data_IF_387620696404
#
_entry.id   IF_387620696404
#
_cell.length_a   1.000
_cell.length_b   1.000
_cell.length_c   1.000
_cell.angle_alpha   90.00
_cell.angle_beta   90.00
_cell.angle_gamma   90.00
#
_symmetry.space_group_name_H-M   'P 1'
#
loop_
_entity.id
_entity.type
_entity.pdbx_description
1 polymer ?
#
# COMPACT_ATOMS: atom_id res chain seq x y z
N UNK A 1 1.80 -43.23 -2.03
CA UNK A 1 1.36 -41.46 -1.75
C UNK A 1 2.28 -41.06 -0.95
N UNK A 2 3.14 -40.39 -1.70
CA UNK A 2 3.59 -39.84 -0.70
C UNK A 2 3.12 -37.82 0.23
N UNK A 3 2.98 -38.55 1.13
CA UNK A 3 2.87 -37.75 2.16
C UNK A 3 2.84 -35.95 1.88
N UNK A 4 2.53 -35.19 1.73
CA UNK A 4 2.34 -33.48 1.61
C UNK A 4 2.59 -33.07 2.59
N UNK A 5 3.16 -33.64 3.69
CA UNK A 5 4.15 -33.24 5.08
C UNK A 5 5.39 -32.51 4.38
N UNK A 6 5.74 -32.66 3.28
CA UNK A 6 7.41 -32.57 3.53
C UNK A 6 7.75 -31.63 2.11
N UNK A 7 6.65 -30.67 1.37
CA UNK A 7 6.89 -29.65 0.89
C UNK A 7 7.16 -28.28 1.59
N UNK A 8 8.37 -28.40 1.37
CA UNK A 8 8.82 -26.84 2.15
C UNK A 8 7.64 -25.46 1.59
N UNK A 9 7.38 -24.58 2.23
CA UNK A 9 6.43 -23.53 1.99
C UNK A 9 6.91 -22.67 0.76
N UNK A 10 8.38 -22.46 1.27
CA UNK A 10 8.94 -21.14 0.22
C UNK A 10 9.75 -21.99 -0.10
N UNK A 11 10.83 -21.83 -1.51
CA UNK A 11 11.70 -22.19 -2.40
C UNK A 11 12.95 -21.74 -1.69
N UNK A 12 13.97 -22.40 -0.93
CA UNK A 12 14.43 -22.01 0.45
C UNK A 12 16.12 -22.31 -0.75
N UNK A 13 16.01 -23.25 -1.71
CA UNK A 13 17.23 -23.35 -2.52
C UNK A 13 17.28 -21.56 -3.70
N UNK A 14 16.59 -21.26 -3.88
CA UNK A 14 16.24 -20.15 -4.12
C UNK A 14 15.78 -18.96 -3.46
N UNK A 15 16.32 -18.12 -2.39
CA UNK A 15 15.75 -17.39 -1.17
C UNK A 15 15.18 -15.42 -1.90
N UNK A 16 15.29 -15.81 -3.01
CA UNK A 16 14.85 -14.49 -4.03
C UNK A 16 13.88 -13.68 -3.00
N UNK A 17 12.89 -14.60 -2.89
CA UNK A 17 11.38 -14.19 -2.24
C UNK A 17 11.57 -13.37 -1.01
N UNK A 18 13.25 -13.30 -0.08
CA UNK A 18 13.21 -12.56 0.66
C UNK A 18 13.69 -11.41 0.07
N UNK A 19 14.73 -10.80 -0.24
CA UNK A 19 14.79 -9.89 -1.54
C UNK A 19 13.83 -9.13 -2.18
N UNK A 20 12.64 -10.05 -2.52
CA UNK A 20 11.71 -8.93 -2.80
C UNK A 20 10.34 -8.58 -2.12
N UNK A 21 10.74 -9.68 -0.87
CA UNK A 21 9.75 -9.32 0.15
C UNK A 21 10.41 -7.87 1.06
N UNK A 22 11.68 -7.84 0.86
CA UNK A 22 12.45 -6.76 1.36
C UNK A 22 12.00 -5.53 0.68
N UNK A 23 12.11 -5.46 -0.73
CA UNK A 23 11.70 -4.18 -1.27
C UNK A 23 10.48 -4.13 -0.95
N UNK A 24 9.16 -4.82 -1.35
CA UNK A 24 8.09 -4.45 -0.96
C UNK A 24 7.67 -3.96 0.49
N UNK A 25 8.28 -4.43 1.66
CA UNK A 25 8.03 -3.47 3.07
C UNK A 25 8.96 -2.01 3.06
N UNK A 26 10.22 -1.89 2.37
CA UNK A 26 11.22 -0.92 2.18
C UNK A 26 10.08 0.31 1.27
N UNK A 27 9.81 -0.18 -0.01
CA UNK A 27 8.89 0.59 -0.83
C UNK A 27 7.24 0.59 0.34
N UNK A 28 6.76 -0.16 0.99
CA UNK A 28 5.40 0.23 1.97
C UNK A 28 6.21 1.32 2.34
N UNK A 29 7.03 1.42 3.26
CA UNK A 29 7.63 2.44 4.18
C UNK A 29 7.64 3.89 3.18
N UNK A 30 8.51 3.43 2.17
CA UNK A 30 8.21 5.24 1.65
C UNK A 30 7.27 5.50 0.85
N UNK A 31 6.14 4.65 0.72
CA UNK A 31 4.73 4.89 0.63
C UNK A 31 4.01 5.82 1.07
N UNK A 32 4.30 5.26 2.54
CA UNK A 32 3.40 5.62 3.70
C UNK A 32 3.67 6.97 4.30
N UNK A 33 5.15 7.22 4.21
CA UNK A 33 5.77 8.11 4.23
C UNK A 33 5.63 9.75 3.18
N UNK A 34 5.31 9.49 1.99
CA UNK A 34 4.67 10.23 0.87
C UNK A 34 3.39 10.35 1.01
N UNK A 35 2.28 9.33 1.25
CA UNK A 35 1.09 9.76 1.70
C UNK A 35 0.75 10.57 3.24
N UNK A 36 1.33 10.37 3.72
CA UNK A 36 1.48 11.46 5.18
C UNK A 36 1.82 13.10 5.18
N UNK A 37 2.82 12.69 4.06
CA UNK A 37 3.44 14.37 3.55
C UNK A 37 2.34 14.91 2.70
N UNK A 38 1.85 14.28 1.39
CA UNK A 38 0.52 14.90 1.10
C UNK A 38 -0.32 15.01 2.02
N UNK A 39 -0.56 14.39 2.46
CA UNK A 39 -2.40 14.91 3.48
C UNK A 39 -1.58 15.68 4.56
N UNK A 40 -0.61 15.72 4.98
CA UNK A 40 -0.36 16.65 6.14
C UNK A 40 -0.58 18.60 5.10
N UNK A 41 0.40 18.27 3.75
CA UNK A 41 0.62 19.63 3.42
C UNK A 41 -1.17 19.84 3.11
N UNK A 42 -1.54 19.17 2.57
CA UNK A 42 -3.28 19.35 1.73
C UNK A 42 -4.12 19.93 3.49
N UNK A 43 -4.00 19.66 4.02
CA UNK A 43 -4.67 19.58 5.81
C UNK A 43 -4.04 20.96 6.03
N UNK A 44 -2.90 21.27 6.28
CA UNK A 44 -2.00 22.82 6.68
C UNK A 44 -2.57 23.67 5.74
N UNK A 45 -2.42 23.49 4.17
CA UNK A 45 -2.94 24.12 3.03
C UNK A 45 -4.36 24.78 3.20
N UNK A 46 -5.13 23.78 3.74
CA UNK A 46 -6.94 24.10 3.40
C UNK A 46 -6.65 25.00 5.00
N UNK A 47 -6.25 24.34 6.14
CA UNK A 47 -6.50 25.29 7.38
C UNK A 47 -5.64 26.73 7.36
N UNK A 48 -4.61 27.03 6.58
CA UNK A 48 -4.34 28.18 6.36
C UNK A 48 -4.59 29.41 5.41
N UNK A 49 -5.12 28.46 4.26
CA UNK A 49 -6.06 29.04 2.99
C UNK A 49 -4.76 29.37 1.97
N UNK A 50 -3.57 29.27 2.29
CA UNK A 50 -2.70 29.81 1.25
C UNK A 50 -2.59 29.46 -0.02
N UNK A 51 -3.41 28.83 -0.91
CA UNK A 51 -3.39 28.22 -1.61
C UNK A 51 -3.61 29.88 -2.96
N UNK A 52 -4.13 30.56 -2.51
CA UNK A 52 -3.70 31.65 -3.88
C UNK A 52 -2.45 32.82 -3.53
N UNK A 53 -1.26 32.26 -2.54
CA UNK A 53 -0.23 32.13 -2.43
C UNK A 53 0.95 31.48 -3.38
N UNK A 54 1.79 32.37 -4.19
CA UNK A 54 2.65 32.09 -4.49
C UNK A 54 3.54 30.94 -4.01
N UNK A 55 4.11 30.12 -4.72
CA UNK A 55 5.32 29.30 -4.43
C UNK A 55 6.23 29.31 -3.60
N UNK A 56 7.03 30.73 -4.00
CA UNK A 56 8.01 31.45 -2.94
C UNK A 56 7.62 31.38 -1.52
N UNK A 57 6.41 32.49 -1.14
CA UNK A 57 5.63 32.87 -0.37
C UNK A 57 5.28 31.61 0.74
N UNK A 58 4.67 30.42 0.10
CA UNK A 58 4.04 29.47 0.70
C UNK A 58 5.32 28.79 1.27
N UNK A 59 6.62 28.12 0.53
CA UNK A 59 7.66 28.10 1.26
C UNK A 59 8.33 28.48 2.37
N UNK A 60 8.57 30.25 2.31
CA UNK A 60 8.67 30.88 3.10
C UNK A 60 7.45 30.70 4.43
N UNK A 61 6.57 30.67 4.06
CA UNK A 61 5.57 30.76 5.38
C UNK A 61 6.03 29.15 6.07
N UNK A 62 5.65 28.29 5.09
CA UNK A 62 5.88 26.56 5.73
C UNK A 62 7.52 26.29 6.61
N UNK A 63 8.22 26.69 6.01
CA UNK A 63 9.94 27.12 7.06
C UNK A 63 9.50 27.58 8.16
N UNK A 64 9.03 28.84 8.26
CA UNK A 64 8.61 29.46 9.78
C UNK A 64 7.67 28.36 10.22
N UNK A 65 6.41 28.66 10.06
CA UNK A 65 5.40 28.03 10.63
C UNK A 65 4.50 26.87 10.65
N UNK A 66 5.48 25.72 9.32
CA UNK A 66 4.70 24.09 9.62
C UNK A 66 4.87 23.83 10.40
N UNK A 67 3.51 23.02 11.32
CA UNK A 67 3.00 22.42 12.40
C UNK A 67 4.22 21.26 12.18
N UNK A 68 4.33 20.19 13.27
CA UNK A 68 4.94 19.64 13.31
C UNK A 68 4.16 18.09 12.99
N UNK A 69 3.87 17.52 12.11
CA UNK A 69 3.46 16.26 11.77
C UNK A 69 3.56 15.17 12.98
N UNK A 70 3.18 14.59 13.70
CA UNK A 70 3.64 13.85 14.64
C UNK A 70 2.70 12.13 14.38
N UNK A 71 3.63 11.40 13.94
CA UNK A 71 2.71 10.34 13.59
C UNK A 71 3.66 9.34 14.53
N UNK A 72 3.08 7.81 14.82
CA UNK A 72 3.28 6.64 15.72
C UNK A 72 4.75 6.42 15.63
N UNK A 73 5.38 6.69 14.74
CA UNK A 73 6.82 5.96 14.92
C UNK A 73 7.82 7.31 13.62
N UNK A 74 7.26 8.57 13.53
CA UNK A 74 7.55 9.72 13.05
C UNK A 74 7.44 11.16 13.53
N UNK A 75 8.28 11.70 13.06
CA UNK A 75 7.76 13.71 12.83
C UNK A 75 8.59 14.00 11.89
N UNK A 76 7.34 14.24 11.15
CA UNK A 76 7.48 14.99 9.53
C UNK A 76 7.32 16.65 10.11
N UNK A 77 8.48 17.51 9.36
CA UNK A 77 8.24 19.15 9.36
C UNK A 77 8.36 19.18 7.70
N UNK A 78 9.48 18.42 7.28
CA UNK A 78 9.50 18.48 5.79
C UNK A 78 8.96 17.95 5.05
N UNK A 79 8.77 18.82 3.78
CA UNK A 79 7.66 18.65 2.63
C UNK A 79 8.16 18.36 1.91
N UNK A 80 7.67 17.90 0.50
CA UNK A 80 8.61 18.06 -1.03
C UNK A 80 8.24 19.09 -1.74
N UNK A 81 9.71 19.99 -1.82
CA UNK A 81 9.50 21.12 -3.01
C UNK A 81 8.32 21.25 -3.89
N UNK A 82 8.38 20.33 -4.44
CA UNK A 82 7.18 20.37 -5.62
C UNK A 82 5.77 20.88 -5.03
N UNK A 83 5.50 20.34 -3.94
CA UNK A 83 4.65 20.70 -3.44
C UNK A 83 3.91 22.15 -3.04
N UNK A 84 4.96 22.98 -2.82
CA UNK A 84 4.57 24.38 -3.21
C UNK A 84 4.39 24.96 -4.51
N UNK A 85 4.59 24.06 -5.36
CA UNK A 85 4.51 24.73 -6.87
C UNK A 85 2.96 24.24 -7.19
N UNK A 86 2.24 23.34 -6.52
CA UNK A 86 1.06 22.72 -6.92
C UNK A 86 -0.48 23.71 -6.45
N UNK A 87 -0.95 23.71 -6.99
CA UNK A 87 -1.95 24.53 -6.59
C UNK A 87 -3.02 22.74 -6.02
N UNK A 88 -4.11 23.54 -4.91
CA UNK A 88 -4.80 22.38 -4.36
C UNK A 88 -5.01 21.17 -5.00
N UNK A 89 -5.91 21.35 -6.60
CA UNK A 89 -6.68 20.53 -7.09
C UNK A 89 -5.50 19.68 -7.79
N UNK A 90 -4.34 19.92 -8.39
CA UNK A 90 -3.13 19.80 -8.83
C UNK A 90 -2.64 18.75 -7.65
N UNK A 91 -2.54 19.11 -6.65
CA UNK A 91 -2.21 17.99 -5.55
C UNK A 91 -3.09 16.84 -4.89
N UNK A 92 -4.28 17.26 -5.20
CA UNK A 92 -5.43 16.21 -4.97
C UNK A 92 -4.88 15.11 -5.94
N UNK A 93 -4.99 15.51 -7.23
CA UNK A 93 -4.76 14.84 -8.43
C UNK A 93 -3.27 14.10 -8.38
N UNK A 94 -2.60 14.86 -7.86
CA UNK A 94 -1.24 13.69 -7.39
C UNK A 94 -1.17 13.25 -6.17
N UNK A 95 -1.82 13.19 -5.46
CA UNK A 95 -2.63 12.11 -4.45
C UNK A 95 -3.29 11.11 -4.70
N UNK A 96 -4.17 10.73 -5.68
CA UNK A 96 -4.93 10.00 -6.11
C UNK A 96 -4.00 9.31 -7.44
N UNK A 97 -3.29 10.12 -8.00
CA UNK A 97 -2.07 9.52 -9.15
C UNK A 97 -0.93 8.89 -8.59
N UNK A 98 -0.69 9.01 -6.92
CA UNK A 98 0.87 8.59 -7.08
C UNK A 98 -0.64 7.45 -5.92
N UNK A 99 -1.14 7.00 -5.24
CA UNK A 99 -2.38 5.87 -4.91
C UNK A 99 -1.95 4.83 -6.22
N UNK A 100 -2.65 5.43 -7.42
CA UNK A 100 -3.19 4.58 -8.20
C UNK A 100 -1.33 3.61 -8.92
N UNK A 101 -0.89 4.19 -9.18
CA UNK A 101 0.61 4.29 -9.19
C UNK A 101 1.37 2.74 -8.13
N UNK A 102 1.63 3.45 -7.17
CA UNK A 102 1.39 2.63 -5.85
C UNK A 102 0.82 0.99 -5.69
N UNK A 103 -0.17 1.15 -6.26
CA UNK A 103 -1.25 0.31 -6.37
C UNK A 103 -0.68 -0.93 -7.77
N UNK A 104 -0.21 -0.15 -8.73
CA UNK A 104 0.20 -1.21 -9.90
C UNK A 104 1.85 -1.23 -9.29
N UNK A 105 2.52 -0.17 -9.06
CA UNK A 105 4.03 -1.09 -8.72
C UNK A 105 3.70 -2.45 -7.42
N UNK A 106 2.72 -2.13 -6.39
CA UNK A 106 2.51 -2.90 -5.28
C UNK A 106 2.03 -4.77 -6.09
N UNK A 107 1.04 -4.54 -7.18
CA UNK A 107 0.39 -5.54 -7.86
C UNK A 107 1.71 -6.11 -8.79
N UNK A 108 2.44 -5.51 -9.60
CA UNK A 108 3.76 -6.27 -9.82
C UNK A 108 4.68 -6.88 -9.03
N UNK A 109 4.94 -6.45 -8.13
CA UNK A 109 5.47 -6.91 -6.91
C UNK A 109 5.32 -8.16 -6.25
N UNK A 110 3.49 -8.12 -6.38
CA UNK A 110 3.23 -9.30 -6.00
C UNK A 110 3.30 -10.51 -6.82
N UNK A 111 3.25 -10.47 -8.23
CA UNK A 111 3.23 -11.04 -9.28
C UNK A 111 5.05 -11.17 -9.42
N UNK A 112 5.43 -10.72 -9.02
CA UNK A 112 7.02 -11.22 -8.79
C UNK A 112 7.36 -12.12 -7.36
N UNK A 113 6.43 -11.80 -6.40
CA UNK A 113 7.06 -12.35 -5.37
C UNK A 113 6.02 -13.76 -5.39
N UNK A 114 5.03 -14.64 -6.30
CA UNK A 114 4.55 -15.43 -6.65
C UNK A 114 5.57 -16.27 -7.50
N UNK A 115 6.36 -15.81 -8.34
CA UNK A 115 7.21 -16.37 -9.00
C UNK A 115 8.56 -16.36 -8.43
N UNK A 116 8.80 -15.75 -7.35
CA UNK A 116 10.42 -16.09 -6.97
C UNK A 116 9.99 -17.11 -5.75
N UNK A 117 8.51 -16.85 -4.75
CA UNK A 117 8.28 -18.30 -4.09
C UNK A 117 7.90 -19.16 -5.07
N UNK A 118 7.81 -19.77 -6.15
CA UNK A 118 7.60 -20.85 -6.98
C UNK A 118 6.44 -21.61 -7.69
N UNK A 119 5.60 -20.52 -7.18
CA UNK A 119 4.00 -20.40 -7.43
C UNK A 119 3.28 -20.03 -8.18
N UNK A 120 3.99 -19.44 -9.81
CA UNK A 120 3.65 -18.32 -10.75
C UNK A 120 2.00 -19.24 -11.12
N UNK A 121 1.77 -19.82 -11.26
CA UNK A 121 0.58 -20.54 -11.45
C UNK A 121 -0.73 -19.99 -10.58
N UNK A 122 -0.06 -19.30 -9.69
CA UNK A 122 -1.48 -18.84 -8.44
C UNK A 122 -1.78 -17.67 -8.86
N UNK A 123 -1.31 -16.67 -9.72
CA UNK A 123 -1.30 -15.12 -10.22
C UNK A 123 -2.95 -15.32 -10.64
N UNK A 124 -3.65 -16.20 -11.39
CA UNK A 124 -4.92 -15.87 -11.36
C UNK A 124 -5.97 -15.69 -10.07
N UNK A 125 -5.40 -16.31 -8.85
CA UNK A 125 -5.99 -15.97 -7.67
C UNK A 125 -5.70 -14.17 -6.63
N UNK A 126 -4.38 -14.28 -7.37
CA UNK A 126 -4.00 -12.97 -6.75
C UNK A 126 -4.90 -11.81 -7.44
N UNK A 127 -5.07 -11.98 -9.28
CA UNK A 127 -5.96 -11.21 -9.81
C UNK A 127 -7.25 -11.16 -9.15
N UNK A 128 -8.09 -12.34 -8.84
CA UNK A 128 -9.01 -12.14 -8.40
C UNK A 128 -9.37 -11.46 -7.07
N UNK A 129 -8.47 -11.81 -5.90
CA UNK A 129 -8.34 -10.82 -5.22
C UNK A 129 -7.98 -9.36 -5.34
N UNK A 130 -7.51 -8.68 -6.06
CA UNK A 130 -7.53 -7.43 -6.49
C UNK A 130 -8.67 -6.80 -7.46
N UNK A 131 -9.09 -7.82 -7.97
CA UNK A 131 -10.35 -7.55 -8.88
C UNK A 131 -11.55 -7.24 -7.76
N UNK A 132 -11.73 -7.99 -6.78
CA UNK A 132 -13.01 -8.51 -5.66
C UNK A 132 -13.15 -7.01 -4.68
N UNK A 133 -11.25 -7.25 -4.16
CA UNK A 133 -11.06 -5.48 -3.31
C UNK A 133 -10.92 -4.70 -3.52
N UNK A 134 -10.76 -4.38 -5.14
CA UNK A 134 -11.31 -3.41 -6.48
C UNK A 134 -12.77 -2.75 -5.89
N UNK A 135 -13.53 -3.60 -6.00
CA UNK A 135 -15.18 -3.37 -6.15
C UNK A 135 -15.37 -2.62 -4.93
N UNK A 136 -14.85 -2.29 -3.34
CA UNK A 136 -14.95 -1.28 -2.51
C UNK A 136 -14.68 0.12 -2.98
N UNK A 137 -13.47 0.54 -3.33
CA UNK A 137 -12.47 0.99 -4.37
C UNK A 137 -13.48 2.14 -5.01
N UNK A 138 -13.72 1.57 -5.97
CA UNK A 138 -15.07 2.27 -7.06
C UNK A 138 -15.81 3.34 -6.31
N UNK A 139 -16.47 2.58 -5.18
CA UNK A 139 -17.06 3.84 -4.53
C UNK A 139 -16.67 4.18 -3.81
N UNK A 140 -15.10 4.67 -3.56
CA UNK A 140 -14.59 5.45 -3.01
C UNK A 140 -14.88 7.02 -3.54
N UNK A 141 -14.86 6.73 -4.98
CA UNK A 141 -15.57 8.36 -5.85
C UNK A 141 -16.87 9.18 -5.13
N UNK A 142 -17.73 7.80 -4.49
CA UNK A 142 -19.40 8.35 -4.45
C UNK A 142 -19.33 8.37 -2.31
N UNK A 143 -18.51 8.44 -2.46
CA UNK A 143 -18.25 8.42 -0.70
C UNK A 143 -17.59 8.99 0.18
N UNK A 144 -18.28 9.54 1.43
CA UNK A 144 -17.87 10.52 1.84
C UNK A 144 -16.94 10.15 3.49
N UNK A 145 -16.44 10.47 3.40
CA UNK A 145 -15.26 10.68 4.88
C UNK A 145 -16.29 10.08 6.34
N UNK A 146 -16.29 8.98 6.90
CA UNK A 146 -17.05 9.04 7.97
C UNK A 146 -17.80 7.83 7.51
N UNK A 147 -18.21 7.75 6.65
CA UNK A 147 -19.65 6.69 6.05
C UNK A 147 -18.73 5.00 5.94
N UNK A 148 -18.93 3.73 6.48
CA UNK A 148 -18.64 2.68 6.64
C UNK A 148 -18.22 2.22 5.31
N UNK A 149 -18.55 2.88 4.09
CA UNK A 149 -17.78 2.53 3.10
C UNK A 149 -16.48 2.99 2.49
N UNK A 150 -16.77 4.28 2.85
CA UNK A 150 -15.53 4.74 2.81
C UNK A 150 -13.60 3.78 3.68
N UNK A 151 -14.79 3.84 4.68
CA UNK A 151 -13.67 3.26 5.84
C UNK A 151 -13.34 1.49 5.15
N UNK A 152 -13.94 1.30 4.75
CA UNK A 152 -14.21 -0.16 4.02
C UNK A 152 -12.89 -0.22 3.07
N UNK A 153 -13.42 0.60 1.88
CA UNK A 153 -12.51 1.15 0.84
C UNK A 153 -11.15 1.85 1.29
N UNK A 154 -11.02 2.32 1.87
CA UNK A 154 -9.48 2.81 2.21
C UNK A 154 -8.81 1.79 3.00
N UNK A 155 -9.40 0.71 3.75
CA UNK A 155 -8.68 -0.35 4.38
C UNK A 155 -8.31 -1.45 3.07
N UNK A 156 -9.27 -1.65 1.64
CA UNK A 156 -9.01 -2.48 1.00
C UNK A 156 -8.08 -2.07 0.20
N UNK A 157 -7.97 -0.93 -0.28
CA UNK A 157 -6.69 0.45 -0.45
C UNK A 157 -5.24 -0.15 -0.23
N UNK A 158 -5.31 -0.28 1.72
CA UNK A 158 -3.97 -0.16 1.98
C UNK A 158 -3.74 -1.75 2.20
N UNK A 159 -4.69 -2.38 1.86
CA UNK A 159 -4.30 -3.92 1.56
C UNK A 159 -3.71 -4.16 0.29
N UNK A 160 -3.96 -3.76 -0.40
CA UNK A 160 -3.85 -4.16 -2.06
C UNK A 160 -2.04 -3.36 -2.34
N UNK A 161 -2.42 -2.33 -0.92
CA UNK A 161 -0.76 -1.56 -1.50
C UNK A 161 -0.11 -2.19 0.07
N UNK A 162 -0.01 -3.82 -0.32
CA UNK A 162 1.00 -3.82 0.78
C UNK A 162 1.49 -6.03 0.56
N UNK A 163 2.07 -6.14 1.06
CA UNK A 163 2.48 -7.70 0.78
C UNK A 163 1.54 -8.71 1.16
N UNK A 164 0.37 -8.08 1.64
CA UNK A 164 -0.36 -9.25 2.16
C UNK A 164 -0.88 -9.69 1.30
N UNK A 165 -1.57 -9.65 -0.05
CA UNK A 165 -2.62 -10.30 -1.09
C UNK A 165 -1.75 -11.53 -1.41
N UNK A 166 -0.16 -11.01 -1.99
CA UNK A 166 0.37 -12.26 -2.86
C UNK A 166 1.33 -13.61 -0.91
N UNK A 167 1.23 -12.84 -0.10
CA UNK A 167 1.83 -13.22 0.70
C UNK A 167 0.36 -14.24 1.53
N UNK A 168 -1.00 -13.87 1.23
CA UNK A 168 -2.07 -14.77 1.88
C UNK A 168 -1.83 -15.90 0.46
N UNK A 169 -1.94 -15.58 -0.74
CA UNK A 169 -2.12 -16.37 -2.23
C UNK A 169 -0.66 -17.90 -1.46
N UNK A 170 -0.03 -17.30 -1.05
CA UNK A 170 1.16 -18.39 -0.90
C UNK A 170 0.67 -19.02 0.65
N UNK A 171 0.58 -18.35 1.79
CA UNK A 171 0.36 -19.28 3.23
C UNK A 171 -0.79 -20.07 3.00
N UNK A 172 -1.97 -19.32 2.63
CA UNK A 172 -3.17 -19.87 2.90
C UNK A 172 -3.37 -21.42 2.72
N UNK A 173 -3.08 -21.74 1.20
CA UNK A 173 -3.35 -22.97 0.78
C UNK A 173 -2.75 -24.35 1.51
N UNK A 174 -1.16 -23.49 1.98
CA UNK A 174 -0.41 -24.29 2.50
C UNK A 174 -0.84 -24.74 4.11
N UNK A 175 -1.59 -23.50 4.86
CA UNK A 175 -1.94 -23.67 5.93
C UNK A 175 -3.11 -24.72 5.85
N UNK A 176 -3.83 -24.89 4.63
CA UNK A 176 -5.06 -25.79 4.92
C UNK A 176 -4.66 -27.40 4.45
N UNK A 177 -3.50 -27.27 3.37
CA UNK A 177 -3.23 -28.53 3.24
C UNK A 177 -2.68 -29.20 4.40
N UNK A 178 -2.13 -28.62 5.43
CA UNK A 178 -1.17 -29.26 6.91
C UNK A 178 -2.35 -29.69 7.55
N UNK A 179 -3.56 -28.87 7.72
CA UNK A 179 -4.42 -29.18 8.96
C UNK A 179 -5.78 -30.25 8.26
N UNK A 180 -6.01 -30.61 6.60
CA UNK A 180 -6.24 -31.63 6.32
C UNK A 180 -5.82 -32.83 6.70
N UNK A 181 -3.99 -32.59 6.77
CA UNK A 181 -3.15 -33.50 7.03
C UNK A 181 -3.32 -34.39 8.13
N UNK A 182 -3.62 -33.32 9.37
CA UNK A 182 -3.82 -33.63 10.45
C UNK A 182 -5.05 -34.44 10.73
N UNK A 183 -5.88 -34.48 10.30
CA UNK A 183 -7.18 -34.43 10.67
C UNK A 183 -7.44 -36.33 9.87
N UNK A 184 -6.37 -36.66 8.80
CA UNK A 184 -6.53 -37.69 8.62
C UNK A 184 -5.44 -39.19 9.03
N UNK A 185 -4.58 -38.70 10.38
CA UNK A 185 -3.82 -39.32 11.26
C UNK A 185 -4.08 -39.66 12.37
N UNK A 186 -5.38 -38.82 12.81
CA UNK A 186 -6.41 -39.12 14.20
C UNK A 186 -7.17 -40.23 13.99
#
# INVERSE_FOLDING_TARGET
MTSNRSKPLLNWRRPWWLVVLGVMLGFGLLQEQSKIKVNHYLRVGDAQQFWDDDAPTRTTWWDAHAPVGRHNFYVSRATWPLFHSLNRSQLVAFKWGLSAAVLLIFFVLDVLFLRATGVPERVPWLVLIYVTAGIPMVGLGFSSPGEPWYALARDMLGFLQSPLPSVMVVLVPWFLARMNATDHVA
#
